data_IF_034162460149
#
_entry.id   IF_034162460149
#
_cell.length_a   1.000
_cell.length_b   1.000
_cell.length_c   1.000
_cell.angle_alpha   90.00
_cell.angle_beta   90.00
_cell.angle_gamma   90.00
#
_symmetry.space_group_name_H-M   'P 1'
#
loop_
_entity.id
_entity.type
_entity.pdbx_description
1 polymer ?
#
# COMPACT_ATOMS: atom_id res chain seq x y z
N UNK A 1 0.87 6.85 -21.29
CA UNK A 1 2.22 6.45 -20.49
C UNK A 1 1.65 5.67 -18.94
N UNK A 2 2.66 4.72 -18.89
CA UNK A 2 1.98 3.77 -17.48
C UNK A 2 3.22 4.80 -16.66
N UNK A 3 2.87 5.07 -15.91
CA UNK A 3 3.26 5.43 -14.62
C UNK A 3 3.87 4.45 -14.25
N UNK A 4 5.70 4.56 -13.71
CA UNK A 4 6.30 3.78 -13.19
C UNK A 4 6.08 3.65 -12.13
N UNK A 5 6.01 2.41 -11.35
CA UNK A 5 6.13 2.11 -10.09
C UNK A 5 7.30 2.53 -8.80
N UNK A 6 8.06 3.60 -9.00
CA UNK A 6 9.52 3.88 -8.56
C UNK A 6 8.79 4.33 -7.07
N UNK A 7 8.30 4.13 -6.32
CA UNK A 7 7.92 3.91 -5.03
C UNK A 7 7.83 5.18 -4.37
N UNK A 8 8.22 6.47 -5.17
CA UNK A 8 8.16 7.48 -4.88
C UNK A 8 6.87 8.34 -5.32
N UNK A 9 6.53 8.38 -6.54
CA UNK A 9 5.34 8.78 -7.02
C UNK A 9 4.14 8.09 -7.13
N UNK A 10 2.92 8.63 -7.03
CA UNK A 10 1.61 7.84 -7.35
C UNK A 10 1.52 7.36 -8.83
N UNK A 11 1.43 6.31 -8.49
CA UNK A 11 0.73 5.36 -10.10
C UNK A 11 -0.10 5.78 -11.14
N UNK A 12 -1.25 6.02 -9.88
CA UNK A 12 -2.54 6.21 -10.10
C UNK A 12 -2.19 7.67 -11.25
N UNK A 13 -1.92 9.16 -10.68
CA UNK A 13 -2.11 10.19 -10.98
C UNK A 13 -0.68 10.85 -11.01
N UNK A 14 0.19 10.23 -11.15
CA UNK A 14 1.84 10.95 -11.00
C UNK A 14 2.47 11.86 -9.97
N UNK A 15 1.55 12.34 -9.50
CA UNK A 15 2.06 12.92 -8.27
C UNK A 15 2.84 12.19 -6.98
N UNK A 16 3.41 13.36 -6.19
CA UNK A 16 4.42 13.10 -5.12
C UNK A 16 3.64 13.44 -3.58
N UNK A 17 2.86 14.19 -3.75
CA UNK A 17 2.27 14.58 -2.73
C UNK A 17 1.36 13.59 -1.71
N UNK A 18 1.95 13.16 -0.44
CA UNK A 18 1.15 11.73 0.55
C UNK A 18 1.02 12.48 1.68
N UNK A 19 -0.10 12.62 2.03
CA UNK A 19 -0.58 12.61 3.19
C UNK A 19 -0.80 10.95 4.49
N UNK A 20 -0.50 11.22 5.32
CA UNK A 20 -0.65 10.01 6.20
C UNK A 20 -1.74 9.45 6.34
N UNK A 21 -2.36 8.57 6.08
CA UNK A 21 -3.64 7.83 6.25
C UNK A 21 -3.95 7.38 7.50
N UNK A 22 -5.10 8.30 8.33
CA UNK A 22 -5.87 7.38 9.37
C UNK A 22 -7.07 6.48 9.52
N UNK A 23 -6.96 5.18 8.41
CA UNK A 23 -7.84 4.46 8.06
C UNK A 23 -7.88 3.62 9.36
N UNK A 24 -8.59 3.44 10.17
CA UNK A 24 -8.87 2.42 11.59
C UNK A 24 -9.75 1.28 10.96
N UNK A 25 -10.66 1.52 9.79
CA UNK A 25 -11.00 0.28 9.32
C UNK A 25 -10.02 -0.34 8.80
N UNK A 26 -9.39 0.03 7.75
CA UNK A 26 -8.44 -0.59 6.79
C UNK A 26 -7.12 -1.33 7.87
N UNK A 27 -7.11 -0.34 8.83
CA UNK A 27 -6.18 -0.91 9.84
C UNK A 27 -6.37 -2.50 10.66
N UNK A 28 -7.83 -2.27 10.47
CA UNK A 28 -8.30 -3.32 11.58
C UNK A 28 -8.92 -4.81 10.08
N UNK A 29 -8.87 -4.29 9.01
CA UNK A 29 -9.43 -5.04 7.86
C UNK A 29 -7.66 -5.34 7.11
N UNK A 30 -6.83 -4.88 7.28
CA UNK A 30 -5.81 -5.49 6.80
C UNK A 30 -4.34 -5.07 7.62
N UNK A 31 -3.98 -6.52 8.36
CA UNK A 31 -3.03 -6.36 9.66
C UNK A 31 -1.93 -5.73 8.98
N UNK A 32 -1.17 -5.96 8.01
CA UNK A 32 -0.06 -5.34 7.15
C UNK A 32 0.04 -3.60 7.33
N UNK A 33 -1.41 -3.73 7.37
CA UNK A 33 -1.79 -1.39 7.57
C UNK A 33 -1.36 -0.95 9.19
N UNK A 34 -1.97 -2.32 9.77
CA UNK A 34 -1.92 -1.99 11.25
C UNK A 34 -0.25 -1.70 11.63
N UNK A 35 1.11 -2.38 11.09
CA UNK A 35 1.98 -2.40 11.16
C UNK A 35 3.01 -1.37 10.14
N UNK A 36 2.31 -1.14 8.63
CA UNK A 36 3.08 -0.23 7.83
C UNK A 36 2.33 1.29 7.61
N UNK A 37 2.74 2.00 8.24
CA UNK A 37 2.24 3.70 7.62
C UNK A 37 1.30 3.47 6.16
N UNK A 38 0.29 3.75 6.68
CA UNK A 38 -0.21 4.23 5.33
C UNK A 38 0.12 5.58 4.74
N UNK A 39 0.18 5.68 3.80
CA UNK A 39 -0.09 6.74 2.96
C UNK A 39 -1.31 7.49 1.63
N UNK A 40 -1.99 8.28 1.67
CA UNK A 40 -2.77 8.57 0.95
C UNK A 40 -2.26 9.56 -0.14
N UNK A 41 -2.47 9.68 -1.66
CA UNK A 41 -2.33 10.57 -2.52
C UNK A 41 -3.44 11.97 -2.40
N UNK A 42 -2.99 12.94 -2.39
CA UNK A 42 -3.32 13.81 -1.83
C UNK A 42 -4.10 14.94 -3.24
N UNK A 43 -3.71 13.84 -4.38
CA UNK A 43 -4.18 14.26 -5.69
C UNK A 43 -5.19 13.18 -6.47
N UNK A 44 -5.55 12.13 -6.23
CA UNK A 44 -6.45 11.08 -6.23
C UNK A 44 -6.71 10.41 -4.86
N UNK A 45 -6.31 10.37 -3.94
CA UNK A 45 -7.12 9.82 -2.62
C UNK A 45 -6.57 8.05 -3.15
N UNK A 46 -5.24 7.67 -4.06
CA UNK A 46 -5.22 6.59 -4.13
C UNK A 46 -4.18 5.87 -2.66
N UNK A 47 -4.33 5.24 -2.19
CA UNK A 47 -3.56 4.90 -0.74
C UNK A 47 -2.91 3.83 -0.52
N UNK A 48 -1.70 3.85 -0.35
CA UNK A 48 0.01 3.11 -0.40
C UNK A 48 0.41 2.58 0.88
N UNK A 49 0.85 1.35 0.98
CA UNK A 49 1.73 1.09 1.55
C UNK A 49 3.15 1.81 1.67
N UNK A 50 3.56 1.94 3.00
CA UNK A 50 5.24 2.71 3.31
C UNK A 50 5.96 1.52 3.62
N UNK A 51 7.53 0.91 2.96
CA UNK A 51 8.54 0.34 3.23
C UNK A 51 8.82 0.50 4.67
N UNK A 52 9.13 -0.07 5.24
CA UNK A 52 9.80 -0.31 6.95
C UNK A 52 11.25 0.42 6.78
N UNK A 53 11.76 -0.31 5.41
CA UNK A 53 12.88 -0.34 5.37
C UNK A 53 13.73 1.12 4.65
N UNK A 54 13.54 1.61 3.33
CA UNK A 54 13.32 2.79 2.68
C UNK A 54 12.46 3.72 2.72
N UNK A 55 10.95 3.56 3.71
CA UNK A 55 10.27 4.45 3.70
C UNK A 55 9.69 4.81 1.97
N UNK A 56 9.80 3.81 1.07
CA UNK A 56 9.18 3.84 -0.29
C UNK A 56 7.45 3.46 -0.49
N UNK A 57 6.62 3.93 -1.49
CA UNK A 57 5.35 3.09 -1.88
C UNK A 57 5.42 1.78 -2.26
N UNK A 58 5.13 1.14 -2.13
CA UNK A 58 5.32 -0.40 -2.72
C UNK A 58 3.89 -1.26 -3.16
N UNK A 59 2.88 -0.40 -2.54
CA UNK A 59 1.61 -1.32 -2.83
C UNK A 59 0.53 -0.50 -2.40
N UNK A 60 -0.37 -0.18 -3.67
CA UNK A 60 -1.65 0.09 -3.24
C UNK A 60 -2.24 -0.81 -2.57
N UNK A 61 -3.36 0.05 -1.73
CA UNK A 61 -4.35 -0.68 -0.84
C UNK A 61 -5.75 0.01 -1.00
N UNK A 62 -6.54 -0.80 -1.13
CA UNK A 62 -8.44 -0.12 -1.35
C UNK A 62 -9.34 -0.96 -0.25
N UNK A 63 -10.03 -0.99 -0.56
CA UNK A 63 -10.95 -1.39 0.40
C UNK A 63 -11.49 -2.68 -0.23
N UNK A 64 -11.64 -3.04 -1.56
CA UNK A 64 -11.70 -4.32 -2.20
C UNK A 64 -10.59 -4.78 -2.78
N UNK A 65 -9.67 -4.85 -1.87
CA UNK A 65 -8.15 -5.31 -2.29
C UNK A 65 -8.05 -7.17 -2.38
N UNK A 66 -7.54 -7.30 -3.78
CA UNK A 66 -7.54 -8.85 -3.74
C UNK A 66 -6.06 -9.15 -3.49
N UNK A 67 -6.08 -10.22 -3.48
CA UNK A 67 -4.87 -11.05 -2.46
C UNK A 67 -3.47 -10.87 -3.73
N UNK A 68 -3.86 -10.87 -5.59
CA UNK A 68 -3.09 -11.12 -6.49
C UNK A 68 -2.08 -9.45 -6.91
N UNK A 69 -3.12 -8.49 -5.92
CA UNK A 69 -2.89 -6.56 -6.48
C UNK A 69 -1.78 -6.43 -5.78
N UNK A 70 -1.40 -7.40 -4.69
CA UNK A 70 -0.44 -6.97 -3.22
C UNK A 70 1.34 -7.40 -4.19
N UNK A 71 1.77 -6.57 -4.52
CA UNK A 71 3.45 -6.86 -4.75
C UNK A 71 3.81 -6.86 -2.71
N UNK A 72 4.13 -7.95 -2.86
CA UNK A 72 5.09 -8.50 -1.26
C UNK A 72 6.30 -7.88 -1.34
N UNK A 73 6.86 -7.10 -2.64
CA UNK A 73 8.32 -6.93 -2.66
C UNK A 73 7.92 -5.24 -3.13
N UNK A 74 9.91 -4.76 -2.44
CA UNK A 74 9.21 -2.90 -2.28
C UNK A 74 9.89 -2.82 -3.86
N UNK A 75 9.41 -2.27 -4.45
CA UNK A 75 10.24 -1.72 -5.76
C UNK A 75 11.55 -0.75 -6.20
N UNK A 76 11.46 -0.13 -4.71
CA UNK A 76 12.51 1.27 -4.67
C UNK A 76 13.94 0.06 -3.88
N UNK A 77 13.64 -0.84 -2.91
CA UNK A 77 14.88 -1.48 -2.06
C UNK A 77 15.26 -2.69 -2.46
N UNK A 78 13.51 -3.47 -3.00
CA UNK A 78 13.88 -4.88 -2.77
C UNK A 78 13.43 -5.89 -1.69
N UNK A 79 13.24 -5.00 -0.71
CA UNK A 79 12.11 -5.18 0.57
C UNK A 79 11.21 -6.21 0.60
N UNK A 80 11.00 -6.97 1.28
CA UNK A 80 9.93 -7.93 1.27
C UNK A 80 9.04 -8.24 2.32
N UNK A 81 7.63 -7.33 1.95
CA UNK A 81 6.86 -7.37 3.14
C UNK A 81 6.26 -9.09 3.90
N UNK A 82 6.87 -9.89 4.74
CA UNK A 82 6.52 -10.37 5.17
C UNK A 82 4.70 -11.20 5.65
N UNK A 83 4.70 -10.24 6.06
CA UNK A 83 3.35 -9.47 6.59
C UNK A 83 1.93 -10.06 4.96
N UNK A 84 2.15 -9.18 4.33
CA UNK A 84 1.64 -9.14 2.72
C UNK A 84 2.58 -10.71 2.09
N UNK A 85 3.38 -11.09 2.31
CA UNK A 85 3.50 -12.12 1.25
C UNK A 85 2.72 -13.16 2.18
N UNK A 86 2.41 -13.58 3.76
CA UNK A 86 1.58 -14.20 3.78
C UNK A 86 -0.16 -14.36 3.79
N UNK A 87 -0.35 -12.82 3.29
CA UNK A 87 -1.81 -12.46 3.25
C UNK A 87 -2.50 -13.43 2.04
N UNK A 88 -3.79 -14.09 2.70
CA UNK A 88 -4.16 -14.59 1.96
C UNK A 88 -5.44 -14.15 1.57
N UNK A 89 -5.40 -12.97 1.28
CA UNK A 89 -6.92 -12.28 0.85
C UNK A 89 -8.12 -12.41 1.77
N UNK A 90 -8.09 -12.68 3.17
CA UNK A 90 -9.14 -13.57 4.44
C UNK A 90 -9.56 -12.30 4.92
N UNK A 91 -8.83 -11.18 4.58
CA UNK A 91 -9.09 -9.68 5.72
C UNK A 91 -10.08 -8.72 5.12
N UNK A 92 -10.37 -9.16 3.87
CA UNK A 92 -12.05 -8.50 3.59
C UNK A 92 -13.13 -9.25 3.67
N UNK A 93 -13.22 -9.89 4.40
CA UNK A 93 -14.18 -10.76 5.30
C UNK A 93 -15.55 -9.89 5.48
N UNK A 94 -16.11 -9.57 5.22
CA UNK A 94 -17.86 -9.62 5.80
C UNK A 94 -18.23 -8.63 6.87
N UNK A 95 -18.33 -7.46 7.46
CA UNK A 95 -18.83 -7.02 7.82
C UNK A 95 -20.17 -6.65 7.24
#
# INVERSE_FOLDING_TARGET
MALQEDGVHCIVCGKDQFSLAHDEWMRRAFPFVEQGQLKMCAGCGAKFLVCSNCGGLYCRIHPALESWELTDKCPKCGWVNETVKVWDGTSARHF
#
